data_IF_615824630272
#
_entry.id   IF_615824630272
#
_cell.length_a   1.000
_cell.length_b   1.000
_cell.length_c   1.000
_cell.angle_alpha   90.00
_cell.angle_beta   90.00
_cell.angle_gamma   90.00
#
_symmetry.space_group_name_H-M   'P 1'
#
loop_
_entity.id
_entity.type
_entity.pdbx_description
1 polymer ?
#
# COMPACT_ATOMS: atom_id res chain seq x y z
N UNK A 1 2.19 -1.87 10.49
CA UNK A 1 2.89 -0.33 11.16
C UNK A 1 3.81 -0.60 11.24
N UNK A 2 4.92 0.14 10.75
CA UNK A 2 6.15 0.64 11.37
C UNK A 2 6.37 1.62 11.27
N UNK A 3 7.16 1.07 12.62
CA UNK A 3 7.55 2.88 13.42
C UNK A 3 7.81 4.27 11.79
N UNK A 4 6.54 5.03 11.84
CA UNK A 4 6.66 6.93 12.06
C UNK A 4 7.37 7.42 10.85
N UNK A 5 7.25 7.12 9.36
CA UNK A 5 7.99 8.33 8.72
C UNK A 5 7.09 7.91 7.19
N UNK A 6 6.59 6.87 6.63
CA UNK A 6 5.93 7.46 5.61
C UNK A 6 4.61 6.18 5.89
N UNK A 7 3.30 6.82 5.27
CA UNK A 7 2.16 5.34 5.53
C UNK A 7 2.71 4.54 4.13
N UNK A 8 2.01 3.33 4.98
CA UNK A 8 2.56 1.88 3.68
C UNK A 8 2.23 2.10 2.38
N UNK A 9 3.04 2.12 1.34
CA UNK A 9 2.60 2.09 0.39
C UNK A 9 1.28 1.22 -0.32
N UNK A 10 0.89 0.00 0.56
CA UNK A 10 0.04 -0.75 0.40
C UNK A 10 -1.09 0.37 0.54
N UNK A 11 -1.53 0.84 1.28
CA UNK A 11 -2.67 1.98 1.48
C UNK A 11 -2.63 2.99 0.57
N UNK A 12 -1.77 3.99 0.45
CA UNK A 12 -1.90 4.80 -1.15
C UNK A 12 -2.39 4.16 -2.50
N UNK A 13 -1.36 2.96 -2.60
CA UNK A 13 -2.14 2.19 -3.96
C UNK A 13 -3.23 1.81 -3.95
N UNK A 14 -3.82 1.61 -2.48
CA UNK A 14 -5.33 1.16 -2.45
C UNK A 14 -6.33 2.44 -2.90
N UNK A 15 -5.65 3.58 -2.05
CA UNK A 15 -6.43 4.68 -2.36
C UNK A 15 -6.82 5.25 -4.19
N UNK A 16 -5.22 5.25 -4.41
CA UNK A 16 -4.82 5.42 -6.03
C UNK A 16 -5.86 4.64 -6.93
N UNK A 17 -5.81 3.58 -6.59
CA UNK A 17 -6.53 2.39 -7.53
C UNK A 17 -8.28 2.73 -6.83
N UNK A 18 -8.31 3.48 -6.03
CA UNK A 18 -10.10 3.47 -6.11
C UNK A 18 -10.94 3.00 -5.31
N UNK A 19 -9.99 2.16 -4.70
CA UNK A 19 -10.33 0.92 -3.59
C UNK A 19 -10.86 1.58 -2.14
N UNK A 20 -11.88 0.83 -1.96
CA UNK A 20 -12.36 1.60 -0.73
C UNK A 20 -11.53 1.24 0.46
N UNK A 21 -10.81 1.62 1.92
CA UNK A 21 -10.36 1.32 2.45
C UNK A 21 -10.68 1.31 4.23
N UNK A 22 -10.51 0.21 4.73
CA UNK A 22 -10.68 0.09 6.49
C UNK A 22 -9.66 0.29 7.56
N UNK A 23 -9.74 1.61 7.81
CA UNK A 23 -8.42 1.17 8.77
C UNK A 23 -9.05 0.64 9.90
N UNK A 24 -8.15 -0.62 10.19
CA UNK A 24 -8.09 -0.85 11.78
C UNK A 24 -6.92 -0.61 12.48
N UNK A 25 -7.98 0.47 13.89
CA UNK A 25 -6.99 1.14 14.90
C UNK A 25 -6.45 -0.01 16.21
N UNK A 26 -5.30 0.33 16.59
CA UNK A 26 -4.68 0.06 18.24
C UNK A 26 -5.25 1.23 19.21
N UNK A 27 -6.15 1.62 19.20
CA UNK A 27 -6.37 2.69 20.03
C UNK A 27 -7.73 3.30 20.11
N UNK A 28 -8.52 3.95 20.70
CA UNK A 28 -10.08 4.39 20.29
C UNK A 28 -10.06 5.38 19.22
N UNK A 29 -11.03 5.88 18.87
CA UNK A 29 -12.21 6.18 17.69
C UNK A 29 -11.60 7.42 17.48
N UNK A 30 -11.12 8.39 18.41
CA UNK A 30 -10.96 10.07 19.11
C UNK A 30 -10.25 10.01 18.54
N UNK A 31 -8.67 8.83 17.94
CA UNK A 31 -7.24 9.50 17.60
C UNK A 31 -6.89 8.55 16.37
N UNK A 32 -6.01 9.13 16.02
CA UNK A 32 -5.32 7.85 14.94
C UNK A 32 -3.58 8.15 15.40
N UNK A 33 -3.24 7.28 15.46
CA UNK A 33 -1.54 6.70 15.54
C UNK A 33 -0.58 6.08 14.49
N UNK A 34 0.23 6.71 14.08
CA UNK A 34 1.11 7.92 14.32
C UNK A 34 0.29 9.07 14.05
N UNK A 35 -0.09 10.28 14.44
CA UNK A 35 -0.82 11.38 14.72
C UNK A 35 -0.79 12.14 13.12
N UNK A 36 1.02 12.13 12.13
CA UNK A 36 0.69 12.21 11.18
C UNK A 36 0.27 11.50 9.89
N UNK A 37 -0.63 10.78 10.61
CA UNK A 37 -1.52 9.74 9.52
C UNK A 37 -2.89 9.90 9.62
N UNK A 38 -2.95 11.69 10.48
CA UNK A 38 -4.44 11.85 10.63
C UNK A 38 -5.17 12.19 8.94
N UNK A 39 -4.32 12.85 8.08
CA UNK A 39 -4.65 13.23 6.70
C UNK A 39 -4.70 12.03 5.96
N UNK A 40 -4.00 10.96 6.06
CA UNK A 40 -4.70 9.69 5.29
C UNK A 40 -5.99 9.51 5.81
N UNK A 41 -5.88 9.11 6.52
CA UNK A 41 -7.48 8.52 7.66
C UNK A 41 -8.60 8.92 7.44
N UNK A 42 -8.27 10.62 7.14
CA UNK A 42 -9.80 11.44 6.64
C UNK A 42 -9.54 11.24 4.91
N UNK A 43 -8.79 11.30 4.12
CA UNK A 43 -8.33 10.75 2.89
C UNK A 43 -9.73 9.33 2.82
N UNK A 44 -9.53 8.36 3.74
CA UNK A 44 -9.84 7.20 3.47
C UNK A 44 -11.08 6.91 4.10
N UNK A 45 -11.72 8.18 4.68
CA UNK A 45 -13.10 8.42 4.99
C UNK A 45 -13.76 8.73 3.90
N UNK A 46 -13.18 10.38 3.12
CA UNK A 46 -14.03 10.79 2.49
C UNK A 46 -14.05 9.98 1.26
N UNK A 47 -13.26 8.91 0.75
CA UNK A 47 -13.16 8.03 -0.08
C UNK A 47 -14.52 7.06 0.21
N UNK A 48 -15.32 6.75 0.86
CA UNK A 48 -15.99 5.65 1.37
C UNK A 48 -15.80 4.86 2.04
N UNK A 49 -14.48 4.95 2.42
CA UNK A 49 -14.07 4.07 3.69
C UNK A 49 -14.14 4.10 4.86
N UNK A 50 -13.40 3.60 5.68
CA UNK A 50 -13.58 3.80 6.90
C UNK A 50 -12.62 3.55 8.18
N UNK A 51 -12.64 3.94 9.58
CA UNK A 51 -12.16 3.27 10.55
C UNK A 51 -12.66 2.15 11.86
N UNK A 52 -11.98 1.42 12.06
CA UNK A 52 -12.13 0.66 13.04
C UNK A 52 -11.66 0.38 14.10
N UNK A 53 -12.07 0.04 15.38
CA UNK A 53 -11.28 0.12 16.63
C UNK A 53 -12.12 -0.92 17.48
N UNK A 54 -11.69 -1.68 18.46
CA UNK A 54 -12.59 -2.65 19.17
C UNK A 54 -12.02 -2.05 21.04
N UNK A 55 -11.35 -0.71 20.76
CA UNK A 55 -11.18 0.17 21.93
C UNK A 55 -11.91 1.27 22.06
N UNK A 56 -12.45 0.83 23.85
CA UNK A 56 -13.41 2.39 23.80
C UNK A 56 -12.84 3.86 23.41
N UNK A 57 -13.17 5.05 23.19
CA UNK A 57 -12.48 6.03 23.17
C UNK A 57 -11.56 6.50 24.95
N UNK A 58 -10.40 7.43 23.78
CA UNK A 58 -9.98 7.72 25.15
C UNK A 58 -8.75 6.86 25.31
N UNK A 59 -8.55 5.47 24.48
CA UNK A 59 -7.54 4.41 25.10
C UNK A 59 -6.38 5.09 24.12
N UNK A 60 -5.13 4.88 24.68
CA UNK A 60 -4.24 5.33 23.45
C UNK A 60 -3.28 3.93 23.06
N UNK A 61 -3.05 4.40 22.01
CA UNK A 61 -2.07 3.24 21.73
C UNK A 61 -0.70 2.84 22.16
N UNK A 62 -0.65 1.39 22.28
CA UNK A 62 0.17 0.65 22.84
C UNK A 62 0.89 -0.60 22.12
N UNK A 63 2.18 -0.76 22.58
CA UNK A 63 2.75 -1.14 20.94
C UNK A 63 1.63 -2.84 21.42
N UNK A 64 1.76 -3.08 22.29
CA UNK A 64 0.33 -5.00 22.22
C UNK A 64 -0.40 -4.66 21.52
N UNK A 65 -1.47 -3.60 21.64
CA UNK A 65 -3.00 -3.18 21.17
C UNK A 65 -2.49 -3.71 19.42
N UNK A 66 -1.01 -3.64 18.85
CA UNK A 66 -0.89 -3.62 17.26
C UNK A 66 -1.06 -4.74 17.41
N UNK A 67 -0.06 -5.51 18.18
CA UNK A 67 -0.36 -7.10 17.85
C UNK A 67 -2.02 -7.80 17.88
N UNK A 68 -2.10 -7.88 19.16
CA UNK A 68 -3.94 -7.74 19.34
C UNK A 68 -4.80 -7.06 18.19
N UNK A 69 -4.70 -6.26 17.45
CA UNK A 69 -5.74 -5.34 16.34
C UNK A 69 -5.23 -6.60 14.86
N UNK A 70 -3.93 -7.23 14.89
CA UNK A 70 -3.77 -7.82 14.09
C UNK A 70 -4.73 -8.78 13.08
N UNK A 71 -5.45 -9.34 14.59
CA UNK A 71 -6.24 -10.52 14.12
C UNK A 71 -7.53 -9.97 13.79
N UNK A 72 -8.12 -8.52 14.01
CA UNK A 72 -9.11 -8.31 13.64
C UNK A 72 -9.11 -7.76 11.83
N UNK A 73 -7.85 -7.66 11.21
CA UNK A 73 -7.48 -7.45 10.24
C UNK A 73 -7.34 -8.37 9.42
N UNK A 74 -6.86 -9.94 10.11
CA UNK A 74 -6.96 -10.42 8.91
C UNK A 74 -8.57 -11.77 9.48
N UNK A 75 -9.16 -11.58 10.32
CA UNK A 75 -10.37 -11.86 10.33
C UNK A 75 -11.31 -11.33 9.52
N UNK A 76 -11.26 -9.67 9.00
CA UNK A 76 -11.89 -9.58 8.23
C UNK A 76 -12.31 -9.13 6.53
N UNK A 77 -10.64 -9.82 6.34
CA UNK A 77 -9.74 -9.77 5.28
C UNK A 77 -10.38 -11.51 4.88
N UNK A 78 -10.74 -11.43 2.98
CA UNK A 78 -11.23 -12.61 2.35
C UNK A 78 -9.87 -13.12 2.19
N UNK A 79 -8.85 -12.52 2.37
CA UNK A 79 -7.20 -12.69 1.55
C UNK A 79 -6.84 -11.72 2.83
N UNK A 80 -5.64 -12.50 2.81
CA UNK A 80 -4.23 -11.62 3.54
C UNK A 80 -2.63 -11.87 2.30
N UNK A 81 -2.18 -11.03 1.69
CA UNK A 81 -1.42 -10.84 0.84
C UNK A 81 0.50 -9.79 1.73
N UNK A 82 1.01 -10.70 1.64
CA UNK A 82 2.44 -10.47 2.36
C UNK A 82 2.95 -10.30 1.35
N UNK A 83 3.80 -8.82 1.16
CA UNK A 83 4.68 -8.83 -0.03
C UNK A 83 6.25 -9.04 0.63
N UNK A 84 6.51 -8.31 2.07
CA UNK A 84 7.30 -8.57 2.42
C UNK A 84 7.53 -8.64 3.66
N UNK A 85 8.03 -9.69 4.84
CA UNK A 85 8.18 -10.12 5.86
C UNK A 85 9.35 -10.71 6.09
N UNK A 86 10.26 -9.85 6.96
CA UNK A 86 11.41 -10.78 8.28
C UNK A 86 10.55 -11.56 9.11
N UNK A 87 11.63 -11.96 9.64
CA UNK A 87 11.02 -13.65 10.41
C UNK A 87 10.26 -13.18 11.62
N UNK A 88 10.79 -11.78 12.47
CA UNK A 88 9.91 -11.43 13.62
C UNK A 88 9.48 -10.34 13.47
N UNK A 89 8.63 -10.32 12.34
CA UNK A 89 7.49 -8.67 12.17
C UNK A 89 6.05 -9.20 12.06
N UNK A 90 5.61 -8.36 12.66
CA UNK A 90 3.95 -7.97 12.83
C UNK A 90 3.59 -8.31 11.36
N UNK A 91 3.73 -8.57 10.11
CA UNK A 91 3.45 -9.20 9.08
C UNK A 91 3.41 -10.42 9.40
N UNK A 92 4.21 -11.45 9.96
CA UNK A 92 4.31 -13.19 10.49
C UNK A 92 2.84 -13.20 10.88
N UNK A 93 2.47 -12.29 12.09
CA UNK A 93 1.73 -12.63 13.21
C UNK A 93 0.32 -12.28 12.50
N UNK A 94 0.25 -11.47 11.35
CA UNK A 94 -0.99 -10.93 10.54
C UNK A 94 -1.40 -12.37 9.87
N UNK A 95 -0.43 -13.11 9.15
CA UNK A 95 -0.09 -13.95 8.55
C UNK A 95 -1.01 -15.17 8.87
N UNK A 96 -0.26 -15.70 10.38
CA UNK A 96 -0.55 -16.39 11.21
C UNK A 96 -1.41 -16.67 11.53
N UNK A 97 -2.42 -15.54 12.09
CA UNK A 97 -4.01 -15.51 12.25
C UNK A 97 -4.65 -15.58 10.97
N UNK A 98 -4.59 -15.27 9.63
CA UNK A 98 -5.04 -15.38 8.57
C UNK A 98 -4.90 -16.81 8.37
N UNK A 99 -3.96 -17.73 8.61
CA UNK A 99 -4.20 -19.58 8.63
C UNK A 99 -4.87 -19.71 9.97
N UNK A 100 -5.28 -19.30 10.95
CA UNK A 100 -5.82 -19.79 11.77
C UNK A 100 -7.32 -20.09 11.69
N UNK A 101 -7.88 -18.77 10.88
CA UNK A 101 -8.71 -18.41 10.30
C UNK A 101 -9.59 -18.84 9.07
N UNK A 102 -8.87 -19.63 8.84
CA UNK A 102 -8.77 -20.26 7.19
C UNK A 102 -9.09 -19.46 6.36
N UNK A 103 -7.99 -18.35 6.06
CA UNK A 103 -8.50 -17.23 5.15
C UNK A 103 -7.04 -17.58 4.54
N UNK A 104 -7.12 -16.85 3.08
CA UNK A 104 -6.34 -17.31 2.01
C UNK A 104 -5.22 -16.38 2.20
N UNK A 105 -3.88 -17.13 2.26
CA UNK A 105 -2.45 -16.12 1.92
C UNK A 105 -2.14 -16.63 1.25
N UNK A 106 -1.36 -15.24 0.57
CA UNK A 106 -0.42 -14.82 -0.48
C UNK A 106 0.26 -14.33 -0.07
N UNK A 107 1.75 -14.67 -0.66
CA UNK A 107 2.63 -14.49 -0.60
C UNK A 107 3.77 -14.10 -1.69
N UNK A 108 4.47 -12.74 -1.52
CA UNK A 108 5.04 -12.46 -3.11
C UNK A 108 6.51 -12.94 -2.65
N UNK A 109 7.38 -13.61 -3.61
CA UNK A 109 8.60 -13.99 -3.26
C UNK A 109 10.03 -12.51 -3.75
N UNK A 110 11.09 -13.14 -2.96
CA UNK A 110 11.91 -11.87 -2.32
C UNK A 110 13.49 -12.64 -3.29
N UNK A 111 14.29 -11.66 -3.21
CA UNK A 111 15.65 -12.61 -2.84
C UNK A 111 15.84 -13.39 -2.07
N UNK A 112 16.70 -14.45 -2.49
CA UNK A 112 16.53 -15.66 -1.59
C UNK A 112 17.63 -15.58 -0.08
N UNK A 113 18.83 -14.28 0.01
CA UNK A 113 19.47 -14.21 0.86
C UNK A 113 19.57 -12.67 1.99
N UNK A 114 17.84 -12.55 1.22
CA UNK A 114 17.53 -10.79 1.67
C UNK A 114 16.74 -10.84 2.96
N UNK A 115 17.21 -10.45 4.14
CA UNK A 115 16.74 -10.78 5.33
C UNK A 115 15.12 -10.27 5.75
N UNK A 116 14.56 -8.80 4.74
CA UNK A 116 13.21 -8.80 5.10
C UNK A 116 12.59 -9.80 4.64
N UNK A 117 12.81 -10.87 3.36
CA UNK A 117 12.41 -11.93 3.14
C UNK A 117 12.06 -13.24 3.47
N UNK A 118 13.15 -13.22 4.73
CA UNK A 118 12.85 -14.83 4.95
C UNK A 118 11.46 -15.38 5.59
N UNK A 119 10.80 -14.81 6.32
CA UNK A 119 9.67 -14.58 6.96
C UNK A 119 8.57 -15.54 5.50
N UNK A 120 8.57 -14.24 4.67
CA UNK A 120 7.98 -14.83 3.50
C UNK A 120 8.03 -16.01 2.85
N UNK A 121 9.68 -16.36 2.54
CA UNK A 121 9.99 -17.16 2.36
C UNK A 121 9.53 -18.80 3.24
N UNK A 122 9.31 -18.23 4.89
CA UNK A 122 8.93 -19.30 5.62
C UNK A 122 7.27 -19.59 5.07
N UNK A 123 6.37 -18.81 5.11
CA UNK A 123 5.29 -19.11 4.68
C UNK A 123 5.20 -19.22 3.42
N UNK A 124 5.84 -19.20 2.24
CA UNK A 124 5.72 -19.93 1.05
C UNK A 124 5.91 -21.65 1.37
N UNK A 125 7.18 -22.07 2.39
CA UNK A 125 7.48 -23.22 2.27
C UNK A 125 6.75 -24.14 3.66
N UNK A 126 5.67 -23.19 4.03
CA UNK A 126 3.77 -23.63 5.14
C UNK A 126 3.09 -23.81 4.20
N UNK A 127 3.06 -23.95 3.14
CA UNK A 127 2.03 -23.94 1.66
C UNK A 127 1.27 -22.65 1.34
N UNK A 128 1.39 -21.60 2.16
CA UNK A 128 1.09 -20.48 1.30
C UNK A 128 0.96 -20.12 -0.15
N UNK A 129 -0.53 -19.76 -0.97
CA UNK A 129 0.45 -19.46 -2.31
C UNK A 129 1.23 -18.21 -2.44
N UNK A 130 2.09 -18.81 -3.60
CA UNK A 130 3.04 -17.62 -4.36
C UNK A 130 2.70 -17.30 -5.06
N UNK A 131 2.22 -15.75 -5.03
CA UNK A 131 2.20 -14.86 -5.88
C UNK A 131 3.10 -14.26 -6.80
N UNK A 132 3.41 -13.85 -7.98
CA UNK A 132 4.56 -13.05 -8.89
C UNK A 132 4.08 -11.93 -9.81
N UNK A 133 2.58 -12.12 -9.78
CA UNK A 133 2.06 -10.72 -10.28
C UNK A 133 0.84 -10.79 -9.62
N UNK A 134 0.01 -9.41 -9.87
CA UNK A 134 -1.58 -9.09 -9.42
C UNK A 134 -2.49 -9.54 -9.85
N UNK A 135 -2.32 -10.42 -10.89
CA UNK A 135 -3.16 -11.20 -12.32
C UNK A 135 -3.74 -12.73 -11.39
N UNK A 136 -2.96 -13.40 -10.43
CA UNK A 136 -2.89 -14.29 -9.88
C UNK A 136 -4.04 -14.64 -9.15
N UNK A 137 -4.13 -13.35 -8.47
CA UNK A 137 -5.37 -13.16 -7.58
C UNK A 137 -6.54 -12.96 -8.09
N UNK A 138 -6.59 -12.27 -8.95
CA UNK A 138 -7.72 -12.28 -9.87
C UNK A 138 -8.45 -13.14 -10.37
N UNK A 139 -7.31 -14.28 -10.55
CA UNK A 139 -7.39 -15.51 -11.85
C UNK A 139 -8.47 -16.27 -10.23
N UNK A 140 -7.59 -16.37 -9.03
CA UNK A 140 -7.79 -17.26 -8.28
C UNK A 140 -9.44 -16.90 -7.37
N UNK A 141 -9.39 -15.35 -7.43
CA UNK A 141 -10.67 -15.17 -6.87
C UNK A 141 -11.97 -15.37 -8.02
N UNK A 142 -11.65 -14.98 -9.15
CA UNK A 142 -12.43 -15.26 -10.35
C UNK A 142 -13.10 -13.42 -10.91
N UNK A 143 -11.96 -12.80 -9.95
CA UNK A 143 -12.33 -11.29 -10.07
C UNK A 143 -12.57 -10.55 -11.78
N UNK A 144 -13.34 -9.88 -11.92
CA UNK A 144 -13.23 -9.11 -13.02
C UNK A 144 -11.80 -7.76 -13.07
N UNK A 145 -11.08 -8.12 -14.18
CA UNK A 145 -10.35 -6.85 -14.19
C UNK A 145 -11.08 -5.58 -14.25
N UNK A 146 -10.87 -4.67 -12.65
CA UNK A 146 -11.43 -3.02 -13.12
C UNK A 146 -10.35 -2.65 -14.16
N UNK A 147 -11.49 -2.20 -14.61
CA UNK A 147 -10.67 -1.19 -16.25
C UNK A 147 -10.03 0.49 -15.08
N UNK A 148 -8.54 0.55 -15.62
CA UNK A 148 -7.45 1.30 -14.56
C UNK A 148 -8.11 2.63 -15.46
N UNK A 149 -9.23 3.01 -15.97
CA UNK A 149 -9.92 4.29 -16.11
C UNK A 149 -10.51 5.17 -14.77
N UNK A 150 -9.88 4.64 -13.89
CA UNK A 150 -10.18 5.74 -12.57
C UNK A 150 -9.21 5.63 -11.66
N UNK A 151 -8.04 6.16 -11.69
CA UNK A 151 -7.02 6.42 -10.63
C UNK A 151 -7.95 7.65 -9.83
N UNK A 152 -8.36 7.50 -9.09
CA UNK A 152 -8.63 8.70 -7.95
C UNK A 152 -7.23 9.33 -7.61
N UNK A 153 -6.79 10.40 -8.24
CA UNK A 153 -5.61 11.02 -7.65
C UNK A 153 -5.74 11.62 -6.55
N UNK A 154 -4.72 11.77 -5.57
CA UNK A 154 -4.58 13.10 -4.37
C UNK A 154 -5.33 14.19 -4.65
N UNK A 155 -6.35 14.67 -3.88
CA UNK A 155 -6.82 16.08 -3.69
C UNK A 155 -5.91 17.16 -4.13
N UNK A 156 -4.70 17.21 -3.67
CA UNK A 156 -3.41 18.34 -3.76
C UNK A 156 -2.55 18.02 -5.14
N UNK A 157 -2.41 17.57 -5.96
CA UNK A 157 -2.32 17.75 -7.35
C UNK A 157 -2.20 18.39 -8.23
N UNK A 158 -1.21 18.99 -8.31
CA UNK A 158 -1.52 20.31 -9.82
C UNK A 158 -1.64 19.68 -10.67
N UNK A 159 -2.31 20.32 -11.69
CA UNK A 159 -2.56 19.58 -12.96
C UNK A 159 -1.50 18.81 -13.98
N UNK A 160 -0.34 19.87 -13.89
CA UNK A 160 0.76 18.94 -14.18
C UNK A 160 1.74 17.43 -13.85
N UNK A 161 1.12 17.76 -12.39
CA UNK A 161 1.20 16.00 -11.64
C UNK A 161 0.03 15.41 -12.03
N UNK A 162 -1.17 15.78 -12.77
CA UNK A 162 -1.83 14.91 -13.15
C UNK A 162 -1.97 14.24 -14.20
N UNK A 163 -1.05 15.05 -15.07
CA UNK A 163 -0.61 14.81 -16.32
C UNK A 163 0.41 13.87 -16.07
N UNK A 164 1.58 14.27 -15.51
CA UNK A 164 2.61 13.28 -15.16
C UNK A 164 2.40 12.15 -15.15
N UNK A 165 1.35 11.46 -13.81
CA UNK A 165 0.66 10.17 -13.51
C UNK A 165 0.15 9.65 -14.72
N UNK A 166 -1.23 10.54 -15.08
CA UNK A 166 -1.32 9.84 -16.45
C UNK A 166 -0.24 8.84 -17.50
N UNK A 167 0.80 9.54 -18.04
CA UNK A 167 1.57 9.19 -18.80
C UNK A 167 2.70 8.34 -18.25
N UNK A 168 2.63 8.45 -17.10
CA UNK A 168 3.48 7.23 -16.39
C UNK A 168 2.83 5.48 -16.03
N UNK A 169 1.49 6.07 -15.67
CA UNK A 169 0.25 4.85 -16.29
C UNK A 169 0.37 4.29 -17.09
N UNK A 170 0.79 4.38 -18.28
CA UNK A 170 0.77 3.68 -19.01
C UNK A 170 1.86 2.76 -19.75
N UNK A 171 3.15 3.78 -19.49
CA UNK A 171 4.53 3.02 -18.86
C UNK A 171 5.57 3.96 -18.53
N UNK A 172 6.92 3.04 -18.10
CA UNK A 172 7.93 3.99 -17.73
C UNK A 172 8.46 4.64 -18.42
N UNK A 173 8.72 5.90 -18.17
CA UNK A 173 9.28 6.76 -18.98
C UNK A 173 10.96 7.51 -18.49
N UNK A 174 11.83 7.52 -19.78
CA UNK A 174 12.84 8.44 -19.38
C UNK A 174 12.63 9.83 -18.99
N UNK A 175 13.50 10.42 -18.45
CA UNK A 175 13.72 12.54 -18.61
C UNK A 175 13.16 12.81 -19.71
N UNK A 176 13.85 12.23 -20.59
CA UNK A 176 13.91 13.01 -22.28
C UNK A 176 12.58 12.60 -22.21
N UNK A 177 12.15 11.90 -22.99
CA UNK A 177 10.65 11.66 -23.03
C UNK A 177 9.50 12.00 -22.79
N UNK A 178 9.81 11.95 -21.43
CA UNK A 178 8.83 13.42 -20.65
C UNK A 178 8.95 14.43 -20.94
N UNK A 179 10.22 15.27 -20.92
CA UNK A 179 10.45 16.34 -22.29
C UNK A 179 9.38 16.21 -23.41
N UNK A 180 9.49 15.64 -24.23
CA UNK A 180 9.24 15.44 -25.57
C UNK A 180 7.79 15.41 -25.66
N UNK A 181 7.01 14.43 -24.62
CA UNK A 181 5.71 14.36 -24.25
C UNK A 181 4.88 15.53 -23.98
N UNK A 182 5.60 15.87 -22.69
CA UNK A 182 4.77 17.27 -21.96
C UNK A 182 5.16 18.41 -22.63
N UNK A 183 6.01 18.53 -23.39
CA UNK A 183 6.51 19.56 -23.86
C UNK A 183 6.56 20.77 -22.73
N UNK A 184 7.14 20.20 -21.82
CA UNK A 184 7.61 21.05 -20.12
C UNK A 184 9.21 21.76 -20.39
N UNK A 185 9.92 22.79 -20.03
CA UNK A 185 11.23 23.20 -19.46
C UNK A 185 11.22 21.47 -18.27
N UNK A 186 12.78 21.14 -18.77
CA UNK A 186 13.19 20.14 -18.13
C UNK A 186 13.21 20.50 -16.56
N UNK A 187 13.47 21.71 -16.01
CA UNK A 187 13.38 22.47 -15.08
C UNK A 187 12.10 22.29 -13.75
N UNK A 188 10.88 22.56 -14.53
CA UNK A 188 9.96 22.77 -14.29
C UNK A 188 9.25 20.94 -14.39
N UNK A 189 9.58 20.28 -14.92
CA UNK A 189 9.65 18.76 -14.94
C UNK A 189 10.22 18.13 -13.58
N UNK A 190 11.33 17.93 -13.29
CA UNK A 190 12.02 17.63 -12.48
C UNK A 190 11.68 18.09 -11.03
N UNK A 191 10.84 19.61 -10.93
CA UNK A 191 10.33 19.85 -10.18
C UNK A 191 9.08 18.79 -9.68
N UNK A 192 8.34 18.98 -10.53
CA UNK A 192 7.13 18.37 -10.59
C UNK A 192 7.64 16.65 -10.28
N UNK A 193 8.46 16.01 -10.45
CA UNK A 193 8.82 14.85 -10.31
C UNK A 193 9.14 14.31 -9.43
N UNK A 194 10.12 15.46 -8.83
CA UNK A 194 10.57 15.19 -7.28
C UNK A 194 9.40 15.29 -6.23
N UNK A 195 8.47 16.55 -6.45
CA UNK A 195 7.88 16.45 -5.71
C UNK A 195 6.59 15.10 -5.73
N UNK A 196 6.39 15.00 -6.87
CA UNK A 196 5.45 12.97 -6.71
C UNK A 196 6.78 11.99 -6.30
N UNK A 197 8.03 12.12 -6.26
CA UNK A 197 8.84 11.34 -5.78
C UNK A 197 8.57 11.29 -4.24
N UNK A 198 8.27 12.88 -3.26
CA UNK A 198 8.32 12.86 -2.15
C UNK A 198 7.15 12.49 -1.55
N UNK A 199 6.24 12.88 -2.52
CA UNK A 199 4.30 12.27 -2.31
C UNK A 199 4.43 10.52 -2.39
N UNK A 200 5.61 10.20 -2.70
CA UNK A 200 5.18 8.34 -2.78
C UNK A 200 4.46 8.12 -4.05
N UNK A 201 4.27 9.07 -5.22
CA UNK A 201 3.75 8.97 -6.60
C UNK A 201 4.53 7.78 -7.38
N UNK A 202 5.82 9.04 -7.11
CA UNK A 202 6.28 7.75 -8.73
C UNK A 202 7.57 7.58 -8.10
N UNK A 203 8.80 6.92 -8.63
CA UNK A 203 10.11 6.00 -8.16
C UNK A 203 10.92 6.23 -9.26
N UNK A 204 11.92 6.27 -9.56
CA UNK A 204 13.26 6.57 -10.60
C UNK A 204 13.98 5.52 -9.96
N UNK A 205 14.56 4.97 -11.03
CA UNK A 205 15.45 3.65 -11.28
C UNK A 205 16.74 4.00 -12.80
N UNK A 206 17.63 4.17 -12.19
CA UNK A 206 18.41 4.50 -13.55
C UNK A 206 18.27 5.52 -14.61
N UNK A 207 17.53 6.31 -14.71
CA UNK A 207 17.16 7.79 -14.70
C UNK A 207 15.66 7.08 -15.51
N UNK A 208 15.26 6.48 -15.22
CA UNK A 208 13.48 6.22 -15.82
C UNK A 208 12.52 6.27 -14.39
N UNK A 209 11.82 7.04 -15.01
CA UNK A 209 10.07 7.17 -14.14
C UNK A 209 9.51 6.16 -13.90
N UNK A 210 9.09 5.66 -12.68
CA UNK A 210 7.61 4.89 -13.24
C UNK A 210 6.30 5.27 -11.56
N UNK A 211 5.31 4.81 -12.20
CA UNK A 211 4.17 5.15 -10.89
C UNK A 211 4.83 3.56 -9.34
N UNK A 212 4.27 4.28 -8.87
CA UNK A 212 5.11 3.59 -7.01
C UNK A 212 3.58 2.02 -6.90
#
# INVERSE_FOLDING_TARGET
WNTGRRPPASRLAQLLGGGKTVGVLSLGLDGVYPSSHLNLANQMIAQGGGLLSEYPLNVPAFPNRFLERNRIVAGLAKATIVIEAPLESGSLRTANNCIEFGRDLFVAPGALKQPNFLGSHALIKQGSYLITEPEDIIKYFNLEKASRENLILPLDLSDIEKDLIKILNQSNQLIDNLVDLTKLEPQILLRNLSALTLKGLVGETNGSYYLL
#
